data_IF_668784932210
#
_entry.id   IF_668784932210
#
_cell.length_a   1.000
_cell.length_b   1.000
_cell.length_c   1.000
_cell.angle_alpha   90.00
_cell.angle_beta   90.00
_cell.angle_gamma   90.00
#
_symmetry.space_group_name_H-M   'P 1'
#
loop_
_entity.id
_entity.type
_entity.pdbx_description
1 polymer ?
#
# COMPACT_ATOMS: atom_id res chain seq x y z
N UNK A 1 -22.28 -2.54 12.36
CA UNK A 1 -22.02 -2.10 11.09
C UNK A 1 -20.12 -2.66 11.72
N UNK A 2 -20.05 -3.85 11.54
CA UNK A 2 -19.11 -4.63 11.45
C UNK A 2 -18.07 -3.83 9.91
N UNK A 3 -17.11 -3.30 10.85
CA UNK A 3 -15.71 -2.69 9.76
C UNK A 3 -14.84 -4.32 8.99
N UNK A 4 -15.60 -4.74 8.38
CA UNK A 4 -14.67 -5.68 7.71
C UNK A 4 -13.32 -5.41 7.09
N UNK A 5 -12.38 -5.04 8.65
CA UNK A 5 -11.03 -4.86 8.23
C UNK A 5 -10.47 -5.79 7.07
N UNK A 6 -10.34 -5.19 5.56
CA UNK A 6 -9.28 -6.04 5.18
C UNK A 6 -7.95 -6.76 5.70
N UNK A 7 -7.93 -7.44 5.57
CA UNK A 7 -6.64 -8.42 6.40
C UNK A 7 -5.67 -7.90 5.70
N UNK A 8 -4.77 -7.08 4.40
CA UNK A 8 -4.14 -6.61 4.29
C UNK A 8 -3.93 -5.42 5.16
N UNK A 9 -5.33 -4.50 4.94
CA UNK A 9 -5.24 -3.35 5.89
C UNK A 9 -4.37 -3.50 7.67
N UNK A 10 -4.96 -4.58 8.09
CA UNK A 10 -4.58 -4.79 9.37
C UNK A 10 -3.26 -5.24 9.78
N UNK A 11 -2.64 -6.14 8.42
CA UNK A 11 -1.14 -6.09 8.81
C UNK A 11 0.10 -4.86 8.23
N UNK A 12 -0.75 -4.51 7.59
CA UNK A 12 -0.35 -2.93 7.15
C UNK A 12 -0.33 -2.00 8.21
N UNK A 13 -1.18 -1.53 8.93
CA UNK A 13 -1.45 -1.12 10.20
C UNK A 13 -0.24 -1.06 11.34
N UNK A 14 -0.65 -2.75 11.39
CA UNK A 14 0.29 -3.67 12.54
C UNK A 14 1.80 -3.21 12.31
N UNK A 15 2.43 -3.21 11.43
CA UNK A 15 3.24 -3.13 10.58
C UNK A 15 4.02 -1.58 10.72
N UNK A 16 2.98 -0.84 10.05
CA UNK A 16 3.62 0.78 9.94
C UNK A 16 3.31 1.28 11.56
N UNK A 17 2.79 1.14 12.63
CA UNK A 17 2.60 1.43 13.93
C UNK A 17 4.11 0.97 14.36
N UNK A 18 4.77 -0.04 14.37
CA UNK A 18 5.96 -0.62 14.88
C UNK A 18 7.25 0.13 14.21
N UNK A 19 7.30 0.33 12.89
CA UNK A 19 8.14 0.53 12.56
C UNK A 19 8.16 2.51 11.63
N UNK A 20 7.32 3.18 12.64
CA UNK A 20 7.28 4.58 12.25
C UNK A 20 6.99 5.13 13.45
N UNK A 21 7.41 6.29 14.07
CA UNK A 21 7.30 6.65 14.80
C UNK A 21 6.21 7.40 15.63
N UNK A 22 5.55 7.16 16.78
CA UNK A 22 4.30 7.73 16.85
C UNK A 22 3.33 8.76 16.01
N UNK A 23 4.27 9.81 15.95
CA UNK A 23 3.93 10.98 15.85
C UNK A 23 3.45 10.82 13.89
N UNK A 24 4.62 9.90 13.45
CA UNK A 24 4.56 9.76 12.09
C UNK A 24 3.43 8.85 11.37
N UNK A 25 3.01 8.12 12.34
CA UNK A 25 2.28 6.94 12.25
C UNK A 25 1.01 7.55 12.10
N UNK A 26 0.53 8.52 13.09
CA UNK A 26 -1.03 9.25 13.21
C UNK A 26 -1.00 10.35 11.94
N UNK A 27 0.09 10.86 11.46
CA UNK A 27 -0.08 11.81 10.73
C UNK A 27 -0.13 11.19 9.06
N UNK A 28 0.36 9.75 9.20
CA UNK A 28 -0.13 8.64 7.88
C UNK A 28 -1.40 8.17 7.92
N UNK A 29 -2.15 8.15 8.86
CA UNK A 29 -3.82 7.81 9.30
C UNK A 29 -4.48 8.47 9.12
N UNK A 30 -4.39 9.73 9.40
CA UNK A 30 -5.03 10.90 9.00
C UNK A 30 -5.08 10.77 7.70
N UNK A 31 -3.95 11.03 6.43
CA UNK A 31 -3.72 10.97 5.25
C UNK A 31 -4.50 9.49 4.46
N UNK A 32 -4.34 8.56 5.26
CA UNK A 32 -4.92 7.28 4.68
C UNK A 32 -6.91 7.76 4.80
N UNK A 33 -7.27 8.08 6.05
CA UNK A 33 -8.69 8.37 6.93
C UNK A 33 -9.54 9.87 5.65
N UNK A 34 -9.00 9.85 4.46
CA UNK A 34 -9.71 10.72 4.05
C UNK A 34 -11.45 10.36 3.69
N UNK A 35 -12.43 10.66 4.14
CA UNK A 35 -14.14 10.81 4.19
C UNK A 35 -13.78 11.08 2.21
N UNK A 36 -14.67 9.79 1.75
CA UNK A 36 -15.11 9.58 0.93
C UNK A 36 -15.80 10.98 0.13
N UNK A 37 -15.28 11.41 -0.88
CA UNK A 37 -15.93 12.75 -1.17
C UNK A 37 -17.40 12.37 -1.61
N UNK A 38 -18.16 13.61 -0.89
CA UNK A 38 -19.71 12.66 -1.34
C UNK A 38 -19.78 12.75 -2.44
N UNK A 39 -19.60 11.57 -3.60
CA UNK A 39 -19.96 11.68 -4.97
C UNK A 39 -21.29 11.94 -5.25
N UNK A 40 -22.29 12.85 -5.81
CA UNK A 40 -23.21 13.30 -6.46
C UNK A 40 -23.80 11.77 -7.06
N UNK A 41 -25.30 11.31 -6.45
CA UNK A 41 -25.81 10.02 -6.76
C UNK A 41 -25.32 9.79 -8.33
N UNK A 42 -25.99 10.64 -9.27
CA UNK A 42 -25.87 10.38 -10.87
C UNK A 42 -24.49 9.98 -11.23
N UNK A 43 -23.09 10.84 -10.61
CA UNK A 43 -21.67 10.37 -10.66
C UNK A 43 -21.78 8.37 -10.40
N UNK A 44 -22.03 8.49 -8.64
CA UNK A 44 -21.94 7.38 -8.31
C UNK A 44 -22.63 5.78 -9.06
N UNK A 45 -23.27 6.02 -9.63
CA UNK A 45 -24.34 5.52 -10.54
C UNK A 45 -23.62 4.93 -12.22
N UNK A 46 -22.75 6.07 -12.62
CA UNK A 46 -22.22 6.29 -13.82
C UNK A 46 -20.79 5.36 -13.62
N UNK A 47 -20.29 5.30 -12.67
CA UNK A 47 -19.38 4.72 -12.22
C UNK A 47 -19.66 3.62 -11.90
N UNK A 48 -20.38 3.15 -11.26
CA UNK A 48 -21.05 1.46 -11.21
C UNK A 48 -21.46 0.92 -11.96
N UNK A 49 -22.04 1.80 -13.46
CA UNK A 49 -22.48 0.88 -14.28
C UNK A 49 -21.12 0.73 -14.65
N UNK A 50 -20.05 1.69 -15.19
CA UNK A 50 -18.58 1.68 -16.13
C UNK A 50 -17.78 0.35 -15.39
N UNK A 51 -17.87 0.40 -13.80
CA UNK A 51 -16.86 -0.51 -12.67
C UNK A 51 -17.56 -2.30 -13.07
N UNK A 52 -19.02 -2.35 -13.60
CA UNK A 52 -19.54 -3.30 -13.39
C UNK A 52 -19.15 -3.89 -15.23
N UNK A 53 -18.75 -2.84 -16.54
CA UNK A 53 -18.57 -3.26 -17.38
C UNK A 53 -16.93 -3.83 -17.64
N UNK A 54 -16.72 -3.28 -16.98
CA UNK A 54 -14.98 -3.42 -17.07
C UNK A 54 -14.53 -4.86 -15.94
N UNK A 55 -15.51 -4.85 -15.15
CA UNK A 55 -14.86 -6.13 -14.44
C UNK A 55 -13.96 -5.63 -12.98
N UNK A 56 -14.18 -4.30 -12.80
CA UNK A 56 -13.19 -3.47 -12.18
C UNK A 56 -13.77 -4.31 -10.90
N UNK A 57 -12.88 -4.80 -9.78
CA UNK A 57 -12.71 -5.63 -8.51
C UNK A 57 -12.16 -4.11 -7.06
N UNK A 58 -13.28 -3.51 -6.82
CA UNK A 58 -13.10 -2.47 -6.06
C UNK A 58 -12.51 -2.57 -5.00
N UNK A 59 -12.19 -3.94 -4.49
CA UNK A 59 -11.39 -4.02 -3.00
C UNK A 59 -9.54 -3.93 -3.68
N UNK A 60 -9.31 -4.39 -4.88
CA UNK A 60 -7.64 -4.22 -5.51
C UNK A 60 -7.59 -2.62 -5.75
N UNK A 61 -8.59 -1.92 -6.08
CA UNK A 61 -8.25 -0.13 -6.31
C UNK A 61 -8.25 0.33 -4.90
N UNK A 62 -8.79 -0.40 -3.69
CA UNK A 62 -8.46 0.47 -2.42
C UNK A 62 -7.01 0.21 -1.42
N UNK A 63 -6.67 -0.83 -2.33
CA UNK A 63 -5.43 -1.91 -1.32
C UNK A 63 -4.48 -0.94 -2.17
N UNK A 64 -4.58 -0.51 -3.53
CA UNK A 64 -3.39 -0.29 -4.42
C UNK A 64 -3.48 1.38 -4.09
N UNK A 65 -4.45 1.83 -3.70
CA UNK A 65 -4.20 3.60 -3.63
C UNK A 65 -3.75 3.75 -2.16
N UNK A 66 -4.13 2.98 -1.14
CA UNK A 66 -3.51 2.57 0.38
C UNK A 66 -1.93 2.70 0.14
N UNK A 67 -1.53 1.57 -0.61
CA UNK A 67 -0.27 0.93 -0.33
C UNK A 67 0.66 2.69 -0.91
N UNK A 68 0.22 3.09 -2.05
CA UNK A 68 1.03 3.95 -3.08
C UNK A 68 1.08 5.22 -2.30
N UNK A 69 -0.19 5.46 -1.16
CA UNK A 69 -0.23 6.70 -0.10
C UNK A 69 0.48 6.67 1.01
N UNK A 70 0.53 5.11 1.24
CA UNK A 70 2.17 4.91 2.50
C UNK A 70 3.70 4.95 1.65
N UNK A 71 3.69 4.77 0.57
CA UNK A 71 5.40 4.84 -0.43
C UNK A 71 5.26 6.17 -0.34
N UNK A 72 4.73 7.08 -1.12
CA UNK A 72 4.70 8.54 -1.45
C UNK A 72 4.96 9.28 0.41
N UNK A 73 4.38 8.77 0.89
CA UNK A 73 4.70 9.46 2.20
C UNK A 73 6.06 9.29 3.21
N UNK A 74 5.69 7.94 3.11
CA UNK A 74 7.28 7.30 3.27
C UNK A 74 8.52 7.45 3.06
N UNK A 75 8.58 7.91 1.78
CA UNK A 75 9.22 8.20 0.44
C UNK A 75 9.93 10.07 0.89
N UNK A 76 9.02 10.47 1.70
CA UNK A 76 9.07 12.11 2.06
C UNK A 76 9.76 11.96 3.30
N UNK A 77 9.59 10.96 4.26
CA UNK A 77 9.86 10.90 5.50
C UNK A 77 10.76 10.06 6.50
N UNK A 78 11.34 9.28 5.83
CA UNK A 78 12.33 8.02 5.63
C UNK A 78 13.29 8.34 5.46
N UNK A 79 14.69 8.23 5.56
CA UNK A 79 15.96 8.18 4.76
C UNK A 79 15.92 7.45 3.81
N UNK A 80 16.63 7.09 2.84
CA UNK A 80 16.95 6.18 1.56
C UNK A 80 16.76 4.72 2.38
N UNK A 81 17.99 3.98 3.44
CA UNK A 81 18.04 3.23 3.82
C UNK A 81 16.78 2.78 4.34
N UNK A 82 16.54 3.56 5.55
CA UNK A 82 14.67 2.65 6.39
C UNK A 82 13.97 2.81 4.69
N UNK A 83 13.91 3.80 3.70
CA UNK A 83 12.70 3.39 2.87
C UNK A 83 12.77 2.49 1.99
N UNK A 84 13.90 2.20 1.95
CA UNK A 84 14.21 0.79 0.98
C UNK A 84 13.80 -0.37 1.91
N UNK A 85 14.22 -0.38 3.27
CA UNK A 85 13.88 -1.64 4.21
C UNK A 85 12.23 -1.59 4.12
N UNK A 86 11.56 -0.28 4.28
CA UNK A 86 10.17 -0.51 4.32
C UNK A 86 9.34 -0.75 2.98
N UNK A 87 10.00 -0.53 1.79
CA UNK A 87 9.82 -1.00 0.69
C UNK A 87 9.99 -2.94 0.64
N UNK A 88 10.96 -3.17 0.74
CA UNK A 88 10.71 -4.65 1.14
C UNK A 88 9.87 -5.75 1.93
N UNK A 89 10.13 -5.18 3.06
CA UNK A 89 8.85 -5.23 4.33
C UNK A 89 7.18 -5.45 3.36
N UNK A 90 6.88 -3.95 3.08
CA UNK A 90 5.61 -3.76 2.69
C UNK A 90 5.49 -4.53 1.34
N UNK A 91 6.54 -5.10 0.63
CA UNK A 91 6.14 -5.95 -0.78
C UNK A 91 5.64 -7.28 0.10
N UNK A 92 6.62 -7.54 0.83
CA UNK A 92 6.33 -9.06 1.65
C UNK A 92 4.73 -9.13 2.28
N UNK A 93 4.56 -7.83 2.74
CA UNK A 93 2.96 -7.90 3.22
C UNK A 93 2.12 -7.97 2.12
N UNK A 94 1.83 -7.76 1.05
CA UNK A 94 1.48 -7.74 -0.02
C UNK A 94 1.59 -8.95 -0.65
N UNK A 95 3.24 -9.98 -0.41
CA UNK A 95 2.88 -10.93 -1.15
C UNK A 95 2.27 -11.98 -0.46
N UNK A 96 2.16 -12.09 1.10
CA UNK A 96 1.06 -13.04 1.79
C UNK A 96 0.07 -12.99 2.19
N UNK A 97 -0.51 -11.45 1.50
CA UNK A 97 -1.86 -11.46 1.06
C UNK A 97 -2.57 -11.81 -0.23
N UNK A 98 -1.66 -12.22 -0.60
CA UNK A 98 -2.07 -12.52 -2.68
C UNK A 98 -1.74 -11.38 -2.95
N UNK A 99 -1.66 -10.33 -2.88
CA UNK A 99 -1.72 -9.03 -3.69
C UNK A 99 0.16 -9.40 -4.98
N UNK A 100 0.06 -10.20 -5.62
CA UNK A 100 1.32 -10.82 -5.80
C UNK A 100 1.48 -9.38 -7.43
N UNK A 101 0.38 -8.54 -7.75
CA UNK A 101 1.31 -7.89 -8.74
C UNK A 101 1.40 -6.54 -8.04
N UNK A 102 1.07 -5.79 -7.16
CA UNK A 102 1.39 -4.88 -6.19
C UNK A 102 2.78 -5.50 -5.36
N UNK A 103 2.71 -6.60 -4.64
CA UNK A 103 4.24 -6.97 -4.43
C UNK A 103 5.41 -6.49 -5.22
N UNK A 104 5.24 -7.62 -6.39
CA UNK A 104 6.44 -7.60 -7.41
C UNK A 104 6.55 -5.94 -7.92
N UNK A 105 5.64 -4.79 -7.83
CA UNK A 105 5.84 -3.94 -8.38
C UNK A 105 7.24 -3.05 -7.09
N UNK A 106 6.31 -3.37 -6.17
CA UNK A 106 7.21 -2.98 -5.09
C UNK A 106 8.30 -3.32 -4.85
N UNK A 107 8.78 -4.53 -4.81
CA UNK A 107 10.46 -5.35 -5.42
C UNK A 107 10.77 -4.65 -6.35
N UNK A 108 10.40 -4.62 -7.48
CA UNK A 108 11.26 -3.62 -8.28
C UNK A 108 11.61 -2.23 -8.14
N UNK A 109 10.50 -1.71 -7.39
CA UNK A 109 10.90 -0.34 -6.64
C UNK A 109 11.97 -0.09 -5.54
N UNK A 110 12.02 -1.43 -4.94
CA UNK A 110 12.91 -1.63 -4.01
C UNK A 110 14.62 -1.58 -3.92
N UNK A 111 14.01 -2.81 -4.84
CA UNK A 111 15.85 -3.21 -5.94
C UNK A 111 16.55 -2.37 -6.64
N UNK A 112 15.19 -1.01 -7.65
CA UNK A 112 15.77 0.14 -8.43
C UNK A 112 16.19 1.07 -7.19
N UNK A 113 15.94 1.43 -6.41
CA UNK A 113 16.62 2.46 -5.34
C UNK A 113 17.68 2.04 -4.27
N UNK A 114 17.19 0.85 -3.87
CA UNK A 114 18.31 0.13 -3.34
C UNK A 114 20.25 0.18 -3.67
N UNK A 115 20.64 0.69 -2.46
CA UNK A 115 22.56 0.62 -3.03
C UNK A 115 22.73 -0.01 -1.82
N UNK A 116 22.01 -0.67 -1.31
CA UNK A 116 22.24 -2.28 -0.38
C UNK A 116 22.18 -3.52 -0.77
N UNK A 117 23.38 -4.28 -0.97
CA UNK A 117 22.95 -5.36 -1.60
C UNK A 117 22.29 -6.43 -0.76
N UNK A 118 21.91 -6.42 0.46
CA UNK A 118 21.06 -7.33 1.42
C UNK A 118 19.60 -6.78 0.53
N UNK A 119 19.68 -5.20 0.55
CA UNK A 119 17.87 -5.36 0.60
C UNK A 119 18.02 -5.66 -1.07
N UNK A 120 18.53 -5.32 -2.07
CA UNK A 120 18.67 -6.21 -3.27
C UNK A 120 17.85 -7.26 -3.12
N UNK A 121 19.02 -8.38 -2.66
CA UNK A 121 19.29 -9.86 -2.79
C UNK A 121 17.61 -9.86 -2.23
N UNK A 122 17.49 -9.43 -0.86
CA UNK A 122 15.58 -9.62 -0.48
C UNK A 122 14.93 -9.39 -2.07
N UNK A 123 14.71 -8.29 -2.07
CA UNK A 123 14.19 -8.22 -3.19
C UNK A 123 14.09 -8.29 -4.65
N UNK A 124 15.40 -9.43 -5.18
CA UNK A 124 15.14 -10.66 -6.15
C UNK A 124 14.70 -11.72 -5.55
N UNK A 125 14.67 -12.05 -4.48
CA UNK A 125 14.10 -13.41 -3.91
C UNK A 125 12.68 -13.13 -3.73
N UNK A 126 12.16 -12.00 -3.48
CA UNK A 126 10.38 -11.89 -4.33
C UNK A 126 10.03 -11.16 -5.15
N UNK A 127 11.02 -11.64 -6.35
CA UNK A 127 10.67 -11.47 -7.74
C UNK A 127 10.42 -12.88 -8.53
N UNK A 128 11.43 -13.68 -7.51
CA UNK A 128 12.03 -15.17 -8.00
C UNK A 128 10.47 -15.78 -8.03
#
# INVERSE_FOLDING_TARGET
MQLIYNKLENELNKFLKVYLADDSYDRLIERLDFAEEKCDQVTEKINDFYNQQLNIDKSQYKDRVRVDRIITFSEKTLNNDKFCKLLVELAQICLVEGKLDLAQEIFKKANKLSTNDFAKAESFLGLA
#
